data_IF_144337632206
#
_entry.id   IF_144337632206
#
_cell.length_a   1.000
_cell.length_b   1.000
_cell.length_c   1.000
_cell.angle_alpha   90.00
_cell.angle_beta   90.00
_cell.angle_gamma   90.00
#
_symmetry.space_group_name_H-M   'P 1'
#
loop_
_entity.id
_entity.type
_entity.pdbx_description
1 polymer ?
#
# COMPACT_ATOMS: atom_id res chain seq x y z
N UNK A 1 26.21 70.27 39.01
CA UNK A 1 27.40 70.35 37.79
C UNK A 1 25.73 70.24 36.85
N UNK A 2 26.40 71.21 35.80
CA UNK A 2 25.62 71.99 34.66
C UNK A 2 24.88 70.50 33.68
N UNK A 3 23.81 70.40 33.49
CA UNK A 3 23.35 70.82 31.81
C UNK A 3 23.80 70.02 30.75
N UNK A 4 23.27 69.83 29.40
CA UNK A 4 21.67 69.86 29.31
C UNK A 4 21.95 69.01 27.66
N UNK A 5 20.59 69.02 27.06
CA UNK A 5 20.57 68.64 25.43
C UNK A 5 20.10 67.56 25.13
N UNK A 6 18.97 67.04 25.27
CA UNK A 6 18.01 66.40 23.95
C UNK A 6 17.83 67.24 22.80
N UNK A 7 17.29 66.74 21.84
CA UNK A 7 16.42 65.68 21.67
C UNK A 7 15.87 65.24 20.34
N UNK A 8 15.02 64.39 20.15
CA UNK A 8 14.26 64.14 18.87
C UNK A 8 14.65 63.34 17.58
N UNK A 9 13.66 62.14 16.62
CA UNK A 9 12.57 62.14 16.49
C UNK A 9 11.49 61.23 16.12
N UNK A 10 10.75 61.41 16.59
CA UNK A 10 8.98 61.06 15.87
C UNK A 10 8.81 59.44 14.96
N UNK A 11 8.38 58.46 15.50
CA UNK A 11 7.05 57.90 15.05
C UNK A 11 6.30 57.69 14.37
N UNK A 12 4.99 57.32 13.71
CA UNK A 12 4.23 55.75 14.28
C UNK A 12 3.89 55.12 13.98
N UNK A 13 3.23 53.89 14.75
CA UNK A 13 1.91 53.12 14.21
C UNK A 13 1.11 53.63 13.83
N UNK A 14 -0.20 52.48 13.51
CA UNK A 14 -0.85 50.96 13.47
C UNK A 14 -1.30 50.51 12.68
N UNK A 15 -1.56 49.63 12.73
CA UNK A 15 -3.33 48.68 12.03
C UNK A 15 -3.54 47.96 11.13
N UNK A 16 -3.93 46.64 11.67
CA UNK A 16 -4.88 45.75 10.85
C UNK A 16 -6.35 46.35 10.01
N UNK A 17 -6.66 45.78 8.71
CA UNK A 17 -7.62 45.67 8.63
C UNK A 17 -7.86 44.31 7.53
N UNK A 18 -8.95 43.40 7.74
CA UNK A 18 -9.27 42.77 6.80
C UNK A 18 -9.99 43.74 4.74
N UNK A 19 -10.01 42.76 4.23
CA UNK A 19 -11.30 42.39 2.95
C UNK A 19 -10.78 42.05 1.53
N UNK A 20 -12.00 41.28 1.14
CA UNK A 20 -12.04 40.30 0.31
C UNK A 20 -11.86 40.80 -1.45
N UNK A 21 -11.37 39.47 -2.25
CA UNK A 21 -11.48 39.55 -3.81
C UNK A 21 -11.47 40.86 -4.85
N UNK A 22 -10.81 40.32 -5.91
CA UNK A 22 -11.46 40.75 -7.32
C UNK A 22 -10.88 39.53 -8.17
N UNK A 23 -11.55 39.74 -8.85
CA UNK A 23 -11.86 38.97 -10.19
C UNK A 23 -10.46 38.87 -11.36
N UNK A 24 -9.96 38.37 -12.09
CA UNK A 24 -9.49 38.29 -13.30
C UNK A 24 -9.80 37.15 -14.32
N UNK A 25 -10.69 37.54 -15.55
CA UNK A 25 -11.08 36.83 -16.33
C UNK A 25 -10.40 36.43 -17.70
N UNK A 26 -10.35 35.43 -18.40
CA UNK A 26 -10.43 34.87 -19.63
C UNK A 26 -9.16 34.41 -19.93
N UNK A 27 -9.01 33.13 -20.16
CA UNK A 27 -7.91 33.11 -21.64
C UNK A 27 -9.30 32.10 -22.25
N UNK A 28 -9.78 31.92 -23.41
CA UNK A 28 -10.70 30.52 -24.18
C UNK A 28 -9.43 30.05 -24.73
N UNK A 29 -9.43 28.14 -24.52
CA UNK A 29 -9.25 27.42 -25.50
C UNK A 29 -9.77 26.30 -25.68
N UNK A 30 -10.50 26.42 -27.46
CA UNK A 30 -11.98 26.02 -27.90
C UNK A 30 -10.83 24.39 -27.93
N UNK A 31 -11.03 23.17 -27.35
CA UNK A 31 -10.86 21.88 -28.18
C UNK A 31 -12.39 21.30 -27.99
N UNK A 32 -12.31 20.86 -29.33
CA UNK A 32 -13.59 19.86 -30.26
C UNK A 32 -13.49 18.49 -28.91
N UNK A 33 -15.03 18.01 -28.46
CA UNK A 33 -14.82 17.14 -27.98
C UNK A 33 -15.97 16.07 -29.22
N UNK A 34 -15.68 15.67 -29.80
CA UNK A 34 -16.27 14.00 -30.56
C UNK A 34 -17.32 13.47 -29.99
N UNK A 35 -18.28 13.68 -30.12
CA UNK A 35 -19.23 13.03 -29.10
C UNK A 35 -19.87 11.76 -29.93
N UNK A 36 -19.31 10.67 -29.34
CA UNK A 36 -19.81 8.91 -30.29
C UNK A 36 -21.44 8.75 -29.96
N UNK A 37 -22.23 9.74 -29.89
CA UNK A 37 -23.79 9.18 -29.47
C UNK A 37 -24.43 7.75 -30.76
N UNK A 38 -24.32 7.12 -29.70
CA UNK A 38 -24.99 5.79 -30.32
C UNK A 38 -26.47 6.07 -29.88
N UNK A 39 -27.58 5.80 -31.23
CA UNK A 39 -28.86 5.80 -31.49
C UNK A 39 -29.12 4.24 -31.30
N UNK A 40 -29.63 3.90 -30.19
CA UNK A 40 -30.20 2.28 -30.63
C UNK A 40 -31.96 2.83 -31.61
N UNK A 41 -32.21 2.41 -32.59
CA UNK A 41 -33.56 2.34 -32.72
C UNK A 41 -33.82 0.61 -33.16
N UNK A 42 -34.99 0.40 -31.94
CA UNK A 42 -35.79 -0.66 -32.10
C UNK A 42 -36.91 -0.88 -33.55
N UNK A 43 -36.79 -2.15 -33.90
CA UNK A 43 -38.01 -2.11 -35.28
C UNK A 43 -37.93 -3.42 -36.09
N UNK A 44 -38.76 -4.37 -35.77
CA UNK A 44 -39.15 -5.64 -36.63
C UNK A 44 -39.51 -4.84 -37.93
N UNK A 45 -39.55 -5.96 -38.97
CA UNK A 45 -40.04 -7.17 -39.66
C UNK A 45 -39.49 -7.84 -40.89
N UNK A 46 -40.06 -8.85 -41.21
CA UNK A 46 -39.60 -9.86 -41.61
C UNK A 46 -39.80 -9.12 -43.63
N UNK A 47 -39.29 -9.77 -44.40
CA UNK A 47 -39.21 -10.81 -45.37
C UNK A 47 -37.84 -11.18 -46.37
N UNK A 48 -37.94 -11.81 -47.06
CA UNK A 48 -37.33 -12.97 -47.83
C UNK A 48 -38.20 -13.32 -49.12
N UNK A 49 -37.52 -13.51 -50.09
CA UNK A 49 -37.18 -14.68 -50.83
C UNK A 49 -36.33 -14.16 -52.03
N UNK A 50 -34.87 -15.54 -52.40
CA UNK A 50 -34.50 -16.12 -53.63
C UNK A 50 -33.81 -15.12 -54.72
N UNK A 51 -32.53 -15.52 -55.11
CA UNK A 51 -32.76 -16.17 -55.95
C UNK A 51 -31.19 -16.83 -56.32
N UNK A 52 -30.36 -17.82 -57.29
CA UNK A 52 -29.24 -18.04 -57.76
C UNK A 52 -28.73 -17.68 -58.56
N UNK A 53 -27.47 -17.66 -58.79
CA UNK A 53 -26.51 -17.80 -60.05
C UNK A 53 -25.15 -18.79 -59.42
N UNK A 54 -25.05 -19.47 -59.94
CA UNK A 54 -23.37 -20.67 -60.07
C UNK A 54 -22.94 -19.94 -61.05
N UNK A 55 -21.33 -19.80 -60.91
CA UNK A 55 -20.73 -20.08 -61.97
C UNK A 55 -19.38 -21.18 -61.67
N UNK A 56 -19.40 -22.37 -62.10
CA UNK A 56 -17.79 -23.67 -61.95
C UNK A 56 -17.37 -23.54 -63.56
N UNK A 57 -16.48 -24.53 -63.02
CA UNK A 57 -15.58 -24.41 -64.07
C UNK A 57 -14.60 -23.99 -64.66
N UNK A 58 -12.96 -24.69 -64.74
CA UNK A 58 -12.23 -25.54 -64.37
C UNK A 58 -10.55 -25.72 -64.62
N UNK A 59 -10.38 -26.84 -64.04
CA UNK A 59 -9.23 -27.65 -63.98
C UNK A 59 -7.79 -27.23 -64.77
N UNK A 60 -6.51 -27.59 -63.92
CA UNK A 60 -5.53 -27.62 -64.27
C UNK A 60 -4.49 -28.78 -63.28
N UNK A 61 -4.67 -29.57 -63.29
CA UNK A 61 -3.86 -30.73 -63.08
C UNK A 61 -2.53 -30.40 -62.66
N UNK A 62 -1.48 -30.93 -61.68
CA UNK A 62 -0.16 -30.97 -61.27
C UNK A 62 0.40 -31.09 -60.50
N UNK A 63 0.61 -32.71 -60.01
CA UNK A 63 1.45 -33.43 -59.28
C UNK A 63 2.81 -32.65 -58.46
N UNK A 64 2.74 -32.54 -57.02
CA UNK A 64 3.91 -32.80 -56.23
C UNK A 64 2.81 -32.74 -54.91
N UNK A 65 2.31 -33.83 -53.96
CA UNK A 65 4.22 -35.04 -53.60
C UNK A 65 4.12 -34.23 -51.93
N UNK A 66 3.08 -34.47 -51.13
CA UNK A 66 3.02 -34.28 -50.13
C UNK A 66 4.10 -35.27 -49.37
N UNK A 67 4.98 -34.85 -49.19
CA UNK A 67 6.54 -36.10 -48.10
C UNK A 67 6.27 -35.14 -46.50
N UNK A 68 5.43 -35.84 -45.63
CA UNK A 68 5.41 -35.84 -44.41
C UNK A 68 6.63 -36.31 -43.90
N UNK A 69 8.06 -36.15 -43.76
CA UNK A 69 9.39 -36.88 -43.22
C UNK A 69 9.41 -36.76 -42.09
N UNK A 70 9.21 -37.39 -40.97
CA UNK A 70 9.95 -37.69 -39.92
C UNK A 70 10.68 -37.19 -39.53
N UNK A 71 10.88 -36.60 -38.55
CA UNK A 71 11.97 -36.21 -37.39
C UNK A 71 11.77 -35.78 -36.37
N UNK A 72 10.88 -36.30 -35.20
CA UNK A 72 11.15 -36.99 -33.63
C UNK A 72 11.91 -36.92 -33.45
N UNK A 73 13.38 -36.29 -33.26
CA UNK A 73 14.55 -36.56 -32.19
C UNK A 73 13.96 -36.23 -30.85
N UNK A 74 13.63 -37.37 -29.97
CA UNK A 74 13.42 -37.25 -28.72
C UNK A 74 14.30 -37.03 -28.02
N UNK A 75 14.35 -36.24 -27.72
CA UNK A 75 15.22 -35.13 -26.26
C UNK A 75 14.56 -35.28 -25.34
N UNK A 76 14.88 -37.02 -24.58
CA UNK A 76 14.20 -37.08 -23.35
C UNK A 76 15.21 -36.17 -22.36
N UNK A 77 14.88 -34.91 -21.85
CA UNK A 77 14.98 -34.11 -20.89
C UNK A 77 14.70 -35.00 -19.58
N UNK A 78 15.99 -35.18 -18.74
CA UNK A 78 15.36 -35.83 -17.47
C UNK A 78 14.30 -34.69 -17.15
N UNK A 79 13.11 -34.77 -16.60
CA UNK A 79 12.55 -34.11 -16.34
C UNK A 79 13.10 -33.45 -14.29
N UNK A 80 14.08 -32.84 -14.74
CA UNK A 80 14.67 -32.34 -13.00
C UNK A 80 13.00 -31.70 -12.90
N UNK A 81 12.31 -32.18 -11.93
CA UNK A 81 11.17 -31.90 -11.13
C UNK A 81 12.49 -31.15 -10.29
N UNK A 82 12.48 -29.55 -10.50
CA UNK A 82 13.17 -28.48 -8.98
C UNK A 82 12.06 -29.24 -8.34
N UNK A 83 12.08 -29.89 -7.29
CA UNK A 83 11.13 -29.52 -6.13
C UNK A 83 11.49 -28.61 -5.40
N UNK A 84 10.69 -27.39 -6.30
CA UNK A 84 10.40 -25.79 -5.75
C UNK A 84 10.28 -26.23 -4.30
N UNK A 85 10.97 -25.78 -3.51
CA UNK A 85 11.23 -25.89 -1.84
C UNK A 85 10.16 -24.76 -1.76
N UNK A 86 8.97 -25.29 -1.80
CA UNK A 86 7.83 -24.50 -0.56
C UNK A 86 8.91 -24.09 0.23
N UNK A 87 9.40 -23.34 0.79
CA UNK A 87 10.10 -23.33 2.10
C UNK A 87 8.84 -22.75 3.19
N UNK A 88 8.36 -24.13 3.18
CA UNK A 88 7.49 -24.98 4.28
C UNK A 88 7.97 -24.10 5.19
N UNK A 89 6.26 -23.24 5.78
CA UNK A 89 6.45 -22.59 7.31
C UNK A 89 6.48 -23.70 7.73
N UNK A 90 7.69 -24.57 7.57
CA UNK A 90 8.23 -25.61 9.12
C UNK A 90 7.48 -24.51 10.23
N UNK A 91 5.99 -25.10 11.14
CA UNK A 91 5.60 -24.28 12.16
C UNK A 91 6.61 -24.42 12.82
N UNK A 92 7.35 -23.52 13.37
CA UNK A 92 8.33 -22.87 14.18
C UNK A 92 7.71 -23.44 15.44
N UNK A 93 8.27 -24.41 16.09
CA UNK A 93 8.01 -24.85 17.57
C UNK A 93 7.89 -23.28 18.51
N UNK A 94 5.87 -22.99 18.60
CA UNK A 94 5.51 -21.66 19.27
C UNK A 94 4.95 -21.25 18.69
N UNK A 95 4.87 -20.97 17.30
CA UNK A 95 4.38 -20.35 16.11
C UNK A 95 3.30 -21.10 15.65
N UNK A 96 1.55 -20.06 14.91
CA UNK A 96 0.58 -20.56 14.48
C UNK A 96 0.58 -19.64 13.28
N UNK A 97 0.05 -19.77 12.21
CA UNK A 97 0.08 -19.31 10.69
C UNK A 97 -2.17 -18.68 10.92
N UNK A 98 -1.70 -17.18 11.20
CA UNK A 98 -3.06 -16.62 11.17
C UNK A 98 -3.06 -16.39 9.53
N UNK A 99 -4.11 -16.84 9.41
CA UNK A 99 -4.85 -16.86 7.71
C UNK A 99 -6.64 -16.01 8.41
N UNK A 100 -6.06 -14.89 7.42
CA UNK A 100 -7.97 -13.99 7.03
C UNK A 100 -7.97 -14.28 5.38
N UNK A 101 -9.04 -15.11 5.36
CA UNK A 101 -9.77 -15.36 3.84
C UNK A 101 -10.20 -14.31 3.34
N UNK A 102 -10.65 -13.04 4.03
CA UNK A 102 -11.23 -11.92 3.69
C UNK A 102 -10.66 -10.99 2.83
N UNK A 103 -9.38 -11.00 3.45
CA UNK A 103 -8.33 -10.06 3.28
C UNK A 103 -7.08 -10.69 2.65
N UNK A 104 -7.70 -11.70 2.34
CA UNK A 104 -6.32 -12.44 1.47
C UNK A 104 -4.86 -12.18 2.31
N UNK A 105 -4.56 -12.33 3.46
CA UNK A 105 -3.42 -12.80 4.38
C UNK A 105 -2.97 -13.43 5.08
N UNK A 106 -1.65 -13.84 5.29
CA UNK A 106 -1.60 -14.72 6.21
C UNK A 106 -0.35 -13.99 6.91
N UNK A 107 -0.07 -14.44 8.36
CA UNK A 107 1.16 -13.44 9.00
C UNK A 107 1.29 -15.02 10.34
N UNK A 108 2.17 -15.15 10.81
CA UNK A 108 3.21 -15.89 11.87
C UNK A 108 2.63 -15.13 13.31
N UNK A 109 1.71 -15.69 13.76
CA UNK A 109 1.86 -15.24 15.28
C UNK A 109 2.15 -16.74 16.18
N UNK A 110 2.75 -16.07 17.61
CA UNK A 110 2.97 -16.98 18.80
C UNK A 110 1.29 -17.43 19.09
N UNK A 111 1.85 -18.76 19.72
CA UNK A 111 0.74 -19.82 19.99
C UNK A 111 -0.08 -19.03 21.38
N UNK A 112 0.40 -18.45 22.04
CA UNK A 112 0.10 -17.99 23.36
C UNK A 112 -0.20 -16.33 23.13
N UNK A 113 -0.15 -15.88 22.32
CA UNK A 113 -0.67 -14.64 21.84
C UNK A 113 -1.90 -14.42 21.47
N UNK A 114 -3.04 -13.84 22.42
CA UNK A 114 -4.82 -13.58 21.89
C UNK A 114 -4.78 -12.75 20.79
N UNK A 115 -5.84 -12.88 20.49
CA UNK A 115 -6.64 -12.00 19.10
C UNK A 115 -7.38 -11.15 19.80
N UNK A 116 -7.13 -9.67 19.57
CA UNK A 116 -8.23 -8.64 19.33
C UNK A 116 -9.09 -8.38 17.79
N UNK A 117 -10.31 -8.25 17.82
CA UNK A 117 -10.24 -7.58 16.10
C UNK A 117 -11.62 -6.29 16.81
N UNK A 118 -10.63 -5.09 16.36
CA UNK A 118 -11.68 -3.93 16.38
C UNK A 118 -12.72 -3.94 15.64
N UNK A 119 -14.00 -2.88 15.68
CA UNK A 119 -15.24 -2.87 15.12
C UNK A 119 -14.90 -2.28 14.12
N UNK A 120 -15.09 -2.82 13.05
CA UNK A 120 -15.24 -2.25 11.61
C UNK A 120 -15.84 -0.63 11.55
N UNK A 121 -14.98 0.00 10.76
CA UNK A 121 -15.29 1.21 10.23
C UNK A 121 -15.62 1.51 9.18
N UNK A 122 -16.20 1.33 8.16
CA UNK A 122 -16.27 1.56 6.47
C UNK A 122 -15.42 0.17 6.26
N UNK A 123 -14.55 0.40 5.30
CA UNK A 123 -13.35 -0.11 4.72
C UNK A 123 -12.12 -0.39 5.82
N UNK A 124 -12.34 0.04 6.87
CA UNK A 124 -11.22 0.19 7.94
C UNK A 124 -11.51 -1.06 8.69
N UNK A 125 -10.55 -2.00 8.98
CA UNK A 125 -10.44 -3.06 10.04
C UNK A 125 -9.06 -2.62 10.59
N UNK A 126 -9.57 -3.94 12.37
CA UNK A 126 -8.20 -3.74 12.69
C UNK A 126 -8.42 -4.70 13.33
N UNK A 127 -7.10 -6.14 13.59
CA UNK A 127 -6.61 -6.77 14.05
C UNK A 127 -5.72 -6.95 14.83
N UNK A 128 -5.40 -6.75 16.42
CA UNK A 128 -4.44 -6.92 17.17
C UNK A 128 -3.75 -7.97 17.71
N UNK A 129 -2.56 -8.45 18.02
CA UNK A 129 -2.29 -9.69 18.65
C UNK A 129 -1.32 -8.83 19.93
N UNK A 130 -1.79 -9.67 20.83
CA UNK A 130 -1.07 -9.24 21.83
C UNK A 130 -0.52 -10.63 22.85
N UNK A 131 0.95 -10.50 23.88
CA UNK A 131 0.27 -11.69 24.87
C UNK A 131 -0.37 -11.53 25.99
N UNK A 132 -0.37 -12.88 26.70
CA UNK A 132 -1.45 -12.58 27.68
C UNK A 132 -0.93 -11.89 29.10
N UNK A 133 0.30 -11.96 28.98
CA UNK A 133 1.25 -10.93 30.23
C UNK A 133 0.99 -9.09 29.84
N UNK A 134 0.15 -8.60 31.02
CA UNK A 134 0.38 -7.21 30.36
C UNK A 134 1.99 -6.52 30.18
N UNK A 135 2.27 -6.63 28.81
CA UNK A 135 2.80 -6.32 28.44
C UNK A 135 2.83 -4.63 27.80
N UNK A 136 3.99 -3.19 27.32
CA UNK A 136 3.54 -2.84 26.37
C UNK A 136 3.78 -3.41 25.11
N UNK A 137 4.10 -4.57 24.67
CA UNK A 137 4.00 -5.27 23.54
C UNK A 137 3.00 -5.88 22.98
N UNK A 138 2.93 -5.96 20.93
CA UNK A 138 1.56 -6.10 20.58
C UNK A 138 2.27 -5.98 19.14
N UNK A 139 1.25 -6.56 18.07
CA UNK A 139 1.36 -6.64 17.39
C UNK A 139 -0.16 -6.05 16.64
N UNK A 140 -0.44 -4.97 15.52
CA UNK A 140 -1.64 -5.00 14.68
C UNK A 140 -1.77 -4.20 13.82
N UNK A 141 -2.78 -5.16 12.65
CA UNK A 141 -3.01 -4.90 11.77
C UNK A 141 -4.10 -4.04 11.26
N UNK A 142 -3.54 -2.97 10.79
CA UNK A 142 -5.00 -2.20 10.54
C UNK A 142 -4.65 -2.12 8.62
N UNK A 143 -6.16 -2.38 8.53
CA UNK A 143 -6.73 -2.36 7.01
C UNK A 143 -6.99 -0.92 6.92
N UNK A 144 -6.66 -0.19 5.83
CA UNK A 144 -7.45 1.16 5.40
C UNK A 144 -8.31 1.02 3.80
N UNK A 145 -8.92 1.63 3.31
CA UNK A 145 -9.21 1.72 2.40
C UNK A 145 -8.45 3.04 1.58
N UNK A 146 -7.90 2.76 -0.38
CA UNK A 146 -7.13 3.86 -0.43
C UNK A 146 -8.11 4.34 -1.65
N UNK A 147 -8.10 5.58 -2.08
CA UNK A 147 -8.22 6.18 -3.43
C UNK A 147 -7.60 5.89 -4.70
N UNK A 148 -7.97 5.99 -5.52
CA UNK A 148 -7.83 5.21 -7.00
C UNK A 148 -6.37 5.61 -7.25
N UNK A 149 -5.94 7.49 -6.59
CA UNK A 149 -4.63 7.63 -7.44
C UNK A 149 -3.80 6.27 -6.58
N UNK A 150 -3.82 5.86 -5.78
CA UNK A 150 -2.79 4.87 -5.20
C UNK A 150 -2.64 3.76 -5.28
N UNK A 151 -2.16 3.12 -6.52
CA UNK A 151 -2.65 2.01 -7.19
C UNK A 151 -1.04 0.96 -6.88
N UNK A 152 -0.17 1.94 -6.32
CA UNK A 152 1.15 0.59 -5.81
C UNK A 152 1.60 1.43 -4.75
N UNK A 153 2.75 0.50 -3.88
CA UNK A 153 3.24 1.36 -2.93
C UNK A 153 4.46 2.41 -3.17
N UNK A 154 4.58 2.54 -4.52
CA UNK A 154 5.66 3.48 -4.92
C UNK A 154 4.54 5.14 -5.54
N UNK A 155 3.01 4.93 -5.32
CA UNK A 155 2.05 6.44 -5.12
C UNK A 155 2.52 6.96 -4.12
N UNK A 156 3.01 6.17 -3.26
CA UNK A 156 3.41 6.93 -1.46
C UNK A 156 4.76 7.13 -1.87
N UNK A 157 5.80 7.52 -2.91
CA UNK A 157 6.94 8.42 -3.05
C UNK A 157 7.78 6.96 -2.90
N UNK A 158 9.15 7.07 -2.58
CA UNK A 158 10.33 6.31 -2.44
C UNK A 158 10.22 5.91 -0.64
N UNK A 159 10.56 4.75 -0.46
CA UNK A 159 10.50 4.10 1.06
C UNK A 159 11.17 5.19 2.00
N UNK A 160 12.24 5.95 1.62
CA UNK A 160 13.31 6.53 2.55
C UNK A 160 12.26 7.86 2.90
N UNK A 161 11.89 8.62 1.36
CA UNK A 161 11.03 9.74 1.96
C UNK A 161 9.83 9.84 2.19
N UNK A 162 9.23 8.66 2.25
CA UNK A 162 7.76 8.05 3.00
C UNK A 162 8.41 7.93 4.30
N UNK A 163 8.92 7.06 5.16
CA UNK A 163 9.63 7.22 6.08
C UNK A 163 9.97 8.21 6.68
N UNK A 164 10.74 8.92 6.20
CA UNK A 164 10.83 10.59 7.01
C UNK A 164 9.85 10.85 7.14
N UNK A 165 9.23 11.38 6.37
CA UNK A 165 7.79 11.97 6.26
C UNK A 165 6.93 11.15 7.52
N UNK A 166 6.48 10.49 7.40
CA UNK A 166 5.87 9.26 8.43
C UNK A 166 6.98 9.60 9.71
N UNK A 167 8.09 9.53 10.16
CA UNK A 167 8.47 9.60 11.58
C UNK A 167 8.48 11.54 11.96
N UNK A 168 9.12 12.68 10.83
CA UNK A 168 8.65 13.50 11.30
C UNK A 168 7.32 14.28 11.48
N UNK A 169 6.79 13.88 10.85
CA UNK A 169 4.83 14.18 11.07
C UNK A 169 4.66 13.28 12.11
N UNK A 170 5.20 12.70 12.90
CA UNK A 170 4.87 11.97 14.69
C UNK A 170 5.83 13.03 15.71
N UNK A 171 6.93 13.15 15.05
CA UNK A 171 8.08 14.29 15.66
C UNK A 171 7.60 15.18 16.64
N UNK A 172 7.10 15.69 17.46
CA UNK A 172 6.73 17.02 18.21
C UNK A 172 7.77 17.20 19.55
N UNK A 173 8.51 16.65 19.54
CA UNK A 173 9.71 17.05 20.54
C UNK A 173 9.66 18.64 20.79
N UNK A 174 10.42 19.36 19.47
CA UNK A 174 10.48 20.66 19.34
C UNK A 174 9.32 21.28 20.11
N UNK A 175 8.35 20.82 20.22
CA UNK A 175 7.09 21.86 20.78
C UNK A 175 7.12 22.19 22.70
N UNK A 176 6.96 23.38 22.84
CA UNK A 176 6.74 23.69 24.16
C UNK A 176 5.36 23.47 25.15
N UNK A 177 5.30 22.60 26.34
CA UNK A 177 5.93 21.48 26.68
C UNK A 177 6.43 20.47 25.49
N UNK A 178 7.53 19.81 25.84
CA UNK A 178 7.67 18.73 24.84
C UNK A 178 6.85 17.89 24.28
N UNK A 179 6.64 17.56 23.12
CA UNK A 179 5.73 16.28 23.09
C UNK A 179 6.81 14.92 22.71
N UNK A 180 5.98 14.03 21.83
CA UNK A 180 6.26 13.38 21.83
C UNK A 180 7.19 13.10 20.95
N UNK A 181 8.74 12.46 21.15
CA UNK A 181 9.72 12.50 20.25
C UNK A 181 9.70 11.24 19.15
N UNK A 182 10.08 11.41 17.98
CA UNK A 182 10.06 9.95 17.05
C UNK A 182 11.34 9.95 16.55
N UNK A 183 11.92 8.99 15.71
CA UNK A 183 13.38 8.61 15.65
C UNK A 183 13.08 7.67 14.93
N UNK A 184 13.36 7.83 13.28
CA UNK A 184 13.95 6.65 12.29
C UNK A 184 15.00 6.06 12.70
N UNK A 185 14.98 4.94 12.62
CA UNK A 185 16.36 3.58 12.89
C UNK A 185 16.65 3.44 11.58
N UNK A 186 15.90 2.16 10.68
CA UNK A 186 15.68 1.85 9.60
C UNK A 186 14.45 1.87 8.21
N UNK A 187 14.60 1.73 7.26
CA UNK A 187 13.82 1.95 6.22
C UNK A 187 14.12 1.24 4.96
N UNK A 188 13.86 0.11 4.49
CA UNK A 188 13.76 -0.76 3.30
C UNK A 188 12.27 -0.76 2.80
N UNK A 189 12.51 -0.91 1.37
CA UNK A 189 11.81 -1.23 0.62
C UNK A 189 12.01 -2.80 -0.12
N UNK A 190 10.91 -4.04 -0.31
CA UNK A 190 11.45 -5.15 -0.93
C UNK A 190 10.14 -6.16 -1.02
N UNK A 191 9.84 -6.51 -1.97
CA UNK A 191 9.00 -7.70 -2.47
C UNK A 191 7.46 -6.54 -2.77
N UNK A 192 7.59 -5.16 -2.64
CA UNK A 192 6.24 -4.36 -3.27
C UNK A 192 6.17 -3.94 -1.47
N UNK A 193 6.64 -4.27 -0.87
CA UNK A 193 6.11 -3.65 0.66
C UNK A 193 7.31 -2.72 1.03
N UNK A 194 6.92 -1.84 2.07
CA UNK A 194 7.65 -0.76 3.25
C UNK A 194 7.84 -1.76 4.24
N UNK A 195 9.26 -1.61 4.88
CA UNK A 195 9.71 -1.77 6.17
C UNK A 195 10.24 -0.89 6.85
N UNK A 196 9.71 -0.52 7.88
CA UNK A 196 9.95 0.82 8.81
C UNK A 196 10.39 0.32 10.07
N UNK A 197 11.37 0.94 10.53
CA UNK A 197 11.80 0.37 12.31
C UNK A 197 11.93 2.12 12.84
N UNK A 198 11.18 2.18 13.60
CA UNK A 198 11.24 3.89 14.35
C UNK A 198 11.07 3.58 15.90
N UNK A 199 11.67 4.54 16.51
CA UNK A 199 11.25 4.82 18.13
C UNK A 199 10.56 5.58 18.36
N UNK A 200 9.44 6.03 19.18
CA UNK A 200 8.50 6.45 19.58
C UNK A 200 8.88 6.53 21.05
N UNK A 201 8.84 8.23 21.92
CA UNK A 201 8.77 8.21 23.40
C UNK A 201 8.36 9.55 23.40
N UNK A 202 6.80 8.84 24.43
CA UNK A 202 6.08 10.28 25.16
C UNK A 202 6.64 10.46 25.98
N UNK A 203 6.45 12.09 26.40
CA UNK A 203 6.92 12.62 27.35
C UNK A 203 6.66 12.02 29.06
N UNK A 204 7.25 11.29 29.41
CA UNK A 204 7.50 10.48 30.98
C UNK A 204 7.39 9.40 30.42
N UNK A 205 7.24 8.71 29.57
CA UNK A 205 7.37 7.10 29.36
C UNK A 205 8.38 6.85 28.49
N UNK A 206 8.63 5.23 28.91
CA UNK A 206 9.58 4.65 28.07
C UNK A 206 9.68 4.79 26.50
N UNK A 207 10.84 4.59 25.98
CA UNK A 207 10.91 4.83 24.93
C UNK A 207 10.39 3.26 24.30
N UNK A 208 9.73 3.21 23.52
CA UNK A 208 9.01 2.38 22.57
C UNK A 208 9.54 2.16 20.93
N UNK A 209 9.84 0.69 20.45
CA UNK A 209 10.23 0.67 19.27
C UNK A 209 9.15 -0.20 18.34
N UNK A 210 9.08 0.50 17.30
CA UNK A 210 8.23 0.11 16.18
C UNK A 210 8.50 -0.47 15.31
N UNK A 211 7.73 -1.94 14.82
CA UNK A 211 8.32 -2.02 13.66
C UNK A 211 6.87 -2.24 12.45
N UNK A 212 6.82 -1.32 11.37
CA UNK A 212 5.54 -1.20 10.57
C UNK A 212 6.45 -2.35 9.51
N UNK A 213 5.72 -2.86 8.91
CA UNK A 213 5.09 -3.20 7.66
C UNK A 213 4.03 -2.67 6.72
N UNK A 214 4.08 -2.04 5.80
CA UNK A 214 3.24 -1.51 4.58
C UNK A 214 3.01 -1.97 3.66
N UNK A 215 2.08 -2.27 3.07
CA UNK A 215 1.53 -2.75 2.21
C UNK A 215 -0.15 -2.67 0.80
N UNK A 216 0.02 -3.08 -0.58
CA UNK A 216 -0.93 -2.87 -1.07
C UNK A 216 -1.41 -3.66 -1.27
N UNK A 217 -2.48 -4.50 -1.50
CA UNK A 217 -3.46 -5.27 -2.07
C UNK A 217 -4.94 -4.81 -2.62
N UNK A 218 -5.40 -5.05 -3.40
CA UNK A 218 -6.77 -5.03 -4.20
C UNK A 218 -7.60 -6.33 -4.29
N UNK A 219 -9.19 -5.74 -3.53
CA UNK A 219 -10.01 -6.78 -3.57
C UNK A 219 -10.89 -6.38 -4.69
N UNK A 220 -10.70 -5.86 -5.89
CA UNK A 220 -11.25 -5.94 -7.13
C UNK A 220 -12.13 -4.47 -7.54
N UNK A 221 -12.44 -3.41 -6.25
CA UNK A 221 -13.14 -2.63 -6.52
C UNK A 221 -12.49 -1.35 -5.80
N UNK A 222 -11.44 -1.62 -4.75
CA UNK A 222 -10.85 -0.48 -3.95
C UNK A 222 -9.45 -1.40 -3.70
N UNK A 223 -8.29 -0.60 -3.94
CA UNK A 223 -7.00 -0.63 -2.96
C UNK A 223 -6.99 -0.11 -1.77
N UNK A 224 -6.42 -1.23 -0.93
CA UNK A 224 -6.57 -1.14 0.47
C UNK A 224 -4.86 -1.11 1.00
N UNK A 225 -4.68 -0.40 1.81
CA UNK A 225 -3.56 -0.29 2.16
C UNK A 225 -3.44 -1.33 3.64
N UNK A 226 -2.40 -1.86 4.03
CA UNK A 226 -2.26 -3.05 5.15
C UNK A 226 -0.89 -2.45 5.86
N UNK A 227 -1.25 -2.11 7.47
CA UNK A 227 -0.27 -1.57 8.24
C UNK A 227 -0.20 -2.58 8.96
N UNK A 228 1.33 -2.99 9.11
CA UNK A 228 1.10 -4.06 10.24
C UNK A 228 1.95 -3.15 10.97
N UNK A 229 1.84 -3.10 12.34
CA UNK A 229 2.87 -2.45 13.14
C UNK A 229 3.16 -3.68 14.33
N UNK A 230 4.52 -3.89 14.79
CA UNK A 230 4.94 -4.72 15.79
C UNK A 230 5.23 -3.60 17.09
N UNK A 231 4.96 -3.39 18.10
CA UNK A 231 5.30 -2.18 19.55
C UNK A 231 6.23 -3.21 20.51
N UNK A 232 6.94 -2.62 21.17
CA UNK A 232 7.77 -2.73 21.88
C UNK A 232 8.28 -2.08 22.99
N UNK A 233 8.42 -2.04 24.54
CA UNK A 233 9.04 -1.58 25.64
C UNK A 233 10.84 -1.23 25.38
N UNK A 234 11.50 -0.73 25.83
CA UNK A 234 12.79 -0.33 25.51
C UNK A 234 13.53 -1.41 26.80
N UNK A 235 12.47 -1.92 27.42
CA UNK A 235 12.56 -2.44 28.46
C UNK A 235 12.55 -3.83 28.27
N UNK A 236 11.73 -4.62 27.49
CA UNK A 236 11.17 -5.83 27.12
C UNK A 236 12.44 -5.89 25.53
N UNK A 237 13.39 -5.43 25.17
CA UNK A 237 14.01 -5.25 24.11
C UNK A 237 14.34 -6.54 24.04
N UNK A 238 14.89 -7.37 25.27
CA UNK A 238 15.76 -8.69 24.69
C UNK A 238 14.65 -9.76 24.79
N UNK A 239 13.30 -9.76 24.74
CA UNK A 239 12.26 -10.94 25.05
C UNK A 239 11.54 -10.61 23.74
N UNK A 240 11.30 -9.10 23.17
CA UNK A 240 10.26 -9.25 22.32
C UNK A 240 10.81 -8.73 20.87
N UNK A 241 11.79 -8.30 20.61
CA UNK A 241 12.70 -7.52 19.44
C UNK A 241 12.46 -8.58 18.17
N UNK A 242 13.09 -9.56 18.61
CA UNK A 242 13.16 -10.60 17.89
C UNK A 242 12.27 -11.16 17.00
N UNK A 243 11.17 -11.56 18.31
CA UNK A 243 9.87 -12.37 17.79
C UNK A 243 9.06 -11.21 17.42
N UNK A 244 8.64 -10.26 17.63
CA UNK A 244 7.75 -9.13 17.14
C UNK A 244 8.50 -8.94 15.53
N UNK A 245 9.82 -8.75 15.47
CA UNK A 245 10.56 -8.30 14.33
C UNK A 245 9.98 -9.55 13.39
N UNK A 246 10.16 -11.03 13.67
CA UNK A 246 10.03 -12.35 12.94
C UNK A 246 8.44 -12.38 12.47
N UNK A 247 7.22 -11.87 13.69
CA UNK A 247 5.91 -11.81 13.28
C UNK A 247 5.57 -10.56 12.29
N UNK A 248 5.92 -9.54 12.61
CA UNK A 248 6.02 -8.26 11.32
C UNK A 248 6.72 -8.92 9.82
N UNK A 249 7.92 -9.17 9.50
CA UNK A 249 8.06 -9.84 8.58
C UNK A 249 7.68 -11.02 8.16
N UNK A 250 6.99 -11.46 8.84
CA UNK A 250 5.86 -13.02 8.01
C UNK A 250 5.05 -12.43 7.56
N UNK A 251 4.55 -11.31 7.44
CA UNK A 251 3.14 -10.63 7.00
C UNK A 251 3.77 -11.08 5.25
N UNK A 252 2.90 -11.90 4.61
CA UNK A 252 2.28 -12.09 3.19
C UNK A 252 0.84 -11.92 2.60
N UNK A 253 0.59 -11.46 1.41
CA UNK A 253 -0.37 -11.57 0.65
C UNK A 253 -0.67 -13.25 0.49
N UNK A 254 -2.17 -14.12 0.08
CA UNK A 254 -2.28 -14.39 -0.35
C UNK A 254 -3.06 -14.49 -2.12
#
# INVERSE_FOLDING_TARGET
MACVWSPSALSPCPRIRHLSSSNHRGLSSYRKQLVFCCNKSQGNEIEKPSSNSYVEEQLGTGRRGFMLELGFAAFSFPAIVSDAVAKDIDVLEGFRVYTDDENKFQILIPKDWQIGAGQPNGFNSITAFYPDTTSGSNVSIVITGLGADFTRMESFGKVDEFADTLVSGLDRSWKNPPGVAAKLIDCKASKGMYYIQYTLQNPGEGRRYLYSTLGMASNGWVNRLFTVTGQFLEEDTDKYSSEIEKIVSSFRFI
#
